data_IF_094612500759
#
_entry.id   IF_094612500759
#
_cell.length_a   1.000
_cell.length_b   1.000
_cell.length_c   1.000
_cell.angle_alpha   90.00
_cell.angle_beta   90.00
_cell.angle_gamma   90.00
#
_symmetry.space_group_name_H-M   'P 1'
#
loop_
_entity.id
_entity.type
_entity.pdbx_description
1 polymer ?
#
# COMPACT_ATOMS: atom_id res chain seq x y z
N UNK A 1 -5.61 17.05 -14.12
CA UNK A 1 -4.49 16.05 -14.41
C UNK A 1 -3.11 16.52 -13.78
N UNK A 2 -2.68 18.12 -14.01
CA UNK A 2 -1.38 18.45 -13.86
C UNK A 2 -1.07 18.30 -12.39
N UNK A 3 -1.57 18.76 -11.56
CA UNK A 3 -1.84 18.54 -10.30
C UNK A 3 -1.36 17.44 -9.75
N UNK A 4 -2.16 16.64 -10.33
CA UNK A 4 -1.90 14.91 -9.75
C UNK A 4 -0.10 14.61 -9.62
N UNK A 5 0.02 14.50 -10.83
CA UNK A 5 1.30 14.54 -11.77
C UNK A 5 2.81 14.96 -10.95
N UNK A 6 2.58 16.48 -10.81
CA UNK A 6 3.21 17.21 -9.40
C UNK A 6 3.44 16.74 -8.54
N UNK A 7 2.38 16.00 -7.96
CA UNK A 7 2.37 15.32 -6.74
C UNK A 7 3.06 14.14 -6.18
N UNK A 8 2.63 13.68 -7.18
CA UNK A 8 3.23 12.36 -7.44
C UNK A 8 5.23 12.08 -7.53
N UNK A 9 5.59 13.18 -8.52
CA UNK A 9 6.81 13.65 -9.03
C UNK A 9 7.13 14.15 -7.37
N UNK A 10 7.19 14.79 -6.53
CA UNK A 10 7.72 15.12 -5.38
C UNK A 10 7.53 13.92 -4.59
N UNK A 11 6.40 13.19 -4.53
CA UNK A 11 6.09 12.43 -3.40
C UNK A 11 7.35 11.49 -3.81
N UNK A 12 7.49 10.51 -5.20
CA UNK A 12 8.63 9.83 -5.64
C UNK A 12 10.21 10.63 -5.55
N UNK A 13 9.90 11.92 -5.64
CA UNK A 13 11.31 12.55 -5.26
C UNK A 13 11.91 12.70 -4.23
N UNK A 14 11.19 12.95 -3.07
CA UNK A 14 11.09 12.98 -1.29
C UNK A 14 10.91 11.57 -1.27
N UNK A 15 10.46 10.43 -1.34
CA UNK A 15 10.29 9.17 -0.91
C UNK A 15 11.54 8.88 -1.22
N UNK A 16 12.16 8.65 -2.18
CA UNK A 16 12.94 7.85 -3.01
C UNK A 16 14.66 8.54 -2.12
N UNK A 17 14.51 9.71 -1.86
CA UNK A 17 15.94 10.18 -1.18
C UNK A 17 16.09 10.42 0.44
N UNK A 18 14.59 10.03 1.18
CA UNK A 18 14.62 9.74 2.39
C UNK A 18 14.68 7.96 2.69
N UNK A 19 14.43 7.32 1.98
CA UNK A 19 14.41 6.08 1.82
C UNK A 19 15.95 5.66 1.54
N UNK A 20 16.65 6.15 0.64
CA UNK A 20 17.95 5.95 0.25
C UNK A 20 18.52 6.48 1.89
N UNK A 21 18.98 7.34 1.80
CA UNK A 21 19.21 8.09 3.03
C UNK A 21 19.16 6.91 4.56
N UNK A 22 18.02 6.52 4.47
CA UNK A 22 17.57 5.82 5.61
C UNK A 22 18.73 4.43 5.56
N UNK A 23 18.38 3.92 4.26
CA UNK A 23 19.28 2.51 4.10
C UNK A 23 20.68 2.77 4.58
N UNK A 24 21.25 4.28 4.22
CA UNK A 24 22.97 4.82 4.54
C UNK A 24 23.54 4.24 5.65
N UNK A 25 22.30 5.27 6.26
CA UNK A 25 22.25 5.67 7.86
C UNK A 25 22.45 3.94 8.77
N UNK A 26 21.41 2.87 8.00
CA UNK A 26 21.52 1.70 8.76
C UNK A 26 22.79 1.00 8.87
N UNK A 27 23.16 1.28 7.20
CA UNK A 27 24.47 0.23 6.61
C UNK A 27 25.39 1.38 7.44
N UNK A 28 25.63 2.62 7.42
CA UNK A 28 26.85 2.81 8.36
C UNK A 28 26.82 2.46 9.78
N UNK A 29 25.37 2.50 10.41
CA UNK A 29 25.46 2.41 11.81
C UNK A 29 25.79 0.60 12.37
N UNK A 30 27.18 0.68 12.94
CA UNK A 30 27.60 -0.20 13.99
C UNK A 30 26.95 -1.21 15.24
N UNK A 31 26.30 -0.34 16.02
CA UNK A 31 25.51 -0.45 17.15
C UNK A 31 25.27 -1.80 16.77
N UNK A 32 25.56 -2.59 18.26
CA UNK A 32 25.13 -4.31 18.34
C UNK A 32 23.84 -3.69 19.07
N UNK A 33 23.60 -2.87 19.82
CA UNK A 33 22.30 -2.60 20.71
C UNK A 33 20.62 -2.40 20.06
N UNK A 34 21.10 -1.66 18.61
CA UNK A 34 20.12 -1.10 17.80
C UNK A 34 19.84 -2.43 16.72
N UNK A 35 20.32 -3.82 17.04
CA UNK A 35 20.23 -4.71 15.85
C UNK A 35 18.93 -4.97 15.76
N UNK A 36 17.90 -5.32 16.40
CA UNK A 36 16.24 -5.39 16.18
C UNK A 36 15.22 -4.52 15.57
N UNK A 37 16.02 -2.86 15.83
CA UNK A 37 15.45 -1.76 15.50
C UNK A 37 15.67 -1.40 14.43
N UNK A 38 16.69 -1.66 13.83
CA UNK A 38 17.41 -1.77 12.34
C UNK A 38 17.00 -2.41 11.32
N UNK A 39 16.58 -3.77 11.72
CA UNK A 39 15.29 -4.48 10.34
C UNK A 39 14.37 -4.09 10.70
N UNK A 40 13.52 -3.08 11.63
CA UNK A 40 11.73 -2.72 11.26
C UNK A 40 11.90 -1.60 10.44
N UNK A 41 13.39 -0.78 10.79
CA UNK A 41 13.25 0.44 10.10
C UNK A 41 13.86 -0.31 8.78
N UNK A 42 14.74 -1.11 7.85
CA UNK A 42 15.27 -1.86 6.53
C UNK A 42 14.01 -2.02 6.13
N UNK A 43 12.76 -2.54 7.02
CA UNK A 43 12.09 -3.30 6.25
C UNK A 43 10.92 -1.77 5.52
N UNK A 44 10.86 -1.18 6.55
CA UNK A 44 9.87 -0.19 6.02
C UNK A 44 10.58 0.93 4.94
N UNK A 45 12.07 1.35 4.92
CA UNK A 45 12.46 1.88 3.83
C UNK A 45 12.27 0.83 2.20
N UNK A 46 12.82 -0.44 2.47
CA UNK A 46 12.91 -1.37 1.53
C UNK A 46 10.85 -1.25 0.94
N UNK A 47 9.90 -1.66 2.01
CA UNK A 47 8.45 -1.01 1.34
C UNK A 47 8.25 0.04 0.82
N UNK A 48 8.54 1.04 1.19
CA UNK A 48 8.23 2.48 0.82
C UNK A 48 9.00 2.72 -0.46
N UNK A 49 10.12 1.96 -0.96
CA UNK A 49 10.93 2.28 -2.15
C UNK A 49 10.40 0.83 -3.39
N UNK A 50 9.96 0.42 -2.71
CA UNK A 50 8.77 -0.65 -3.66
C UNK A 50 8.24 -0.24 -4.34
N UNK A 51 7.42 0.40 -2.82
CA UNK A 51 5.72 1.21 -3.81
C UNK A 51 5.69 2.39 -4.37
N UNK A 52 7.37 3.45 -4.25
CA UNK A 52 7.27 4.36 -4.96
C UNK A 52 8.05 3.94 -6.05
N UNK A 53 8.60 2.91 -6.24
CA UNK A 53 8.63 2.58 -7.94
C UNK A 53 7.45 2.07 -8.32
N UNK A 54 6.83 1.38 -7.93
CA UNK A 54 5.26 1.06 -8.76
C UNK A 54 4.50 1.80 -8.99
N UNK A 55 4.57 3.37 -7.96
CA UNK A 55 3.78 4.59 -8.20
C UNK A 55 4.49 5.07 -9.19
N UNK A 56 5.94 5.49 -9.38
CA UNK A 56 6.66 5.92 -10.45
C UNK A 56 6.43 5.39 -11.81
N UNK A 57 5.94 4.36 -11.93
CA UNK A 57 6.00 3.48 -13.24
C UNK A 57 4.35 4.32 -13.81
N UNK A 58 3.61 5.30 -12.99
CA UNK A 58 1.98 5.39 -13.22
C UNK A 58 1.65 5.14 -14.14
N UNK A 59 0.93 3.71 -13.09
CA UNK A 59 0.13 2.61 -12.85
C UNK A 59 -0.13 2.17 -14.87
N UNK A 60 -0.04 1.08 -15.35
CA UNK A 60 0.55 0.65 -16.26
C UNK A 60 -0.60 0.76 -17.20
N UNK A 61 -1.33 1.43 -17.51
CA UNK A 61 -2.27 2.20 -18.95
C UNK A 61 -1.37 1.64 -20.38
N UNK A 62 -0.29 1.90 -20.38
CA UNK A 62 0.26 1.32 -21.09
C UNK A 62 0.58 0.09 -21.74
N UNK A 63 0.51 -0.52 -20.60
CA UNK A 63 0.32 -2.32 -20.30
C UNK A 63 -0.96 -3.22 -20.17
N UNK A 64 -2.01 -2.07 -20.22
CA UNK A 64 -3.05 -2.78 -19.95
C UNK A 64 -4.17 -2.85 -18.86
N UNK A 65 -5.17 -3.05 -18.61
CA UNK A 65 -5.98 -2.92 -17.61
C UNK A 65 -5.44 -4.02 -16.48
N UNK A 66 -5.72 -5.04 -17.06
CA UNK A 66 -4.72 -6.43 -15.97
C UNK A 66 -3.56 -5.93 -15.15
N UNK A 67 -2.62 -5.30 -15.92
CA UNK A 67 -1.45 -5.24 -15.17
C UNK A 67 -1.49 -3.88 -13.84
N UNK A 68 -2.27 -3.25 -14.58
CA UNK A 68 -3.09 -2.30 -13.95
C UNK A 68 -3.94 -2.51 -12.61
N UNK A 69 -4.51 -3.23 -12.63
CA UNK A 69 -5.23 -3.65 -11.63
C UNK A 69 -4.04 -4.68 -10.76
N UNK A 70 -3.66 -5.24 -10.89
CA UNK A 70 -2.56 -5.98 -10.46
C UNK A 70 -1.19 -5.59 -9.77
N UNK A 71 -0.82 -4.13 -10.18
CA UNK A 71 -0.24 -3.16 -9.22
C UNK A 71 -0.71 -2.51 -8.43
N UNK A 72 -2.01 -2.22 -8.76
CA UNK A 72 -3.20 -1.42 -7.69
C UNK A 72 -2.75 -2.02 -5.92
N UNK A 73 -3.28 -2.97 -6.75
CA UNK A 73 -3.37 -4.49 -5.40
C UNK A 73 -2.40 -4.43 -4.95
N UNK A 74 -1.15 -4.53 -5.35
CA UNK A 74 -0.06 -4.54 -4.88
C UNK A 74 0.36 -3.51 -3.96
N UNK A 75 0.20 -2.31 -4.71
CA UNK A 75 0.67 -1.12 -4.19
C UNK A 75 -0.36 -0.72 -2.38
N UNK A 76 -1.71 -1.36 -2.70
CA UNK A 76 -2.53 -1.32 -1.70
C UNK A 76 -1.76 -2.13 -0.51
N UNK A 77 -1.81 -3.15 -0.97
CA UNK A 77 -0.74 -4.28 -0.08
C UNK A 77 0.96 -3.48 1.30
N UNK A 78 1.03 -3.26 -0.21
CA UNK A 78 2.97 -2.01 1.09
C UNK A 78 1.87 -0.62 1.80
N UNK A 79 1.07 -0.71 0.82
CA UNK A 79 0.90 0.88 2.28
C UNK A 79 0.40 0.27 3.34
N UNK A 80 -0.40 -0.79 3.35
CA UNK A 80 -0.76 -1.38 4.45
C UNK A 80 -0.08 -1.89 5.63
N UNK A 81 1.24 -2.72 4.90
CA UNK A 81 2.14 -3.01 5.58
C UNK A 81 2.95 -1.94 6.39
N UNK A 82 3.52 -0.89 5.33
CA UNK A 82 3.96 0.15 5.82
C UNK A 82 3.33 0.85 7.36
N UNK A 83 2.00 0.90 6.77
CA UNK A 83 1.38 1.42 8.35
C UNK A 83 1.52 0.78 9.81
N UNK A 84 1.25 -1.06 8.97
CA UNK A 84 1.42 -1.99 10.42
C UNK A 84 2.89 -1.56 10.85
N UNK A 85 3.84 -1.90 9.79
CA UNK A 85 5.50 -1.40 9.98
C UNK A 85 5.82 -0.32 10.82
N UNK A 86 4.81 0.94 10.53
CA UNK A 86 5.06 2.03 11.50
C UNK A 86 4.55 2.21 13.02
N UNK A 87 3.45 1.63 13.35
CA UNK A 87 3.01 0.98 14.13
C UNK A 87 3.47 0.27 15.32
N UNK A 88 4.21 -1.03 14.71
CA UNK A 88 4.68 -1.80 15.32
C UNK A 88 6.21 -1.07 15.68
N UNK A 89 6.95 -0.40 14.84
CA UNK A 89 8.53 0.60 15.19
C UNK A 89 7.61 1.28 16.36
N UNK A 90 6.92 2.19 16.83
CA UNK A 90 6.35 2.77 17.96
C UNK A 90 6.16 1.79 18.80
N UNK A 91 5.27 1.13 19.09
CA UNK A 91 5.20 -0.50 20.27
C UNK A 91 6.46 -0.59 20.28
N UNK A 92 7.43 -1.27 19.71
CA UNK A 92 9.10 -1.08 19.92
C UNK A 92 9.43 -0.42 20.56
N UNK A 93 9.89 1.13 20.65
CA UNK A 93 10.10 1.94 20.86
C UNK A 93 9.25 1.97 22.38
N UNK A 94 8.09 1.80 22.61
CA UNK A 94 7.91 1.44 23.82
C UNK A 94 8.35 0.45 24.97
N UNK A 95 7.93 -1.03 24.32
CA UNK A 95 8.56 -1.89 25.03
C UNK A 95 10.63 -1.67 25.42
N UNK A 96 11.15 -1.44 24.23
CA UNK A 96 12.66 -1.18 24.79
C UNK A 96 12.39 -0.30 26.15
N UNK A 97 11.79 0.94 26.56
CA UNK A 97 11.92 1.64 28.07
C UNK A 97 11.18 0.84 29.01
N UNK A 98 10.76 -0.40 28.69
CA UNK A 98 9.71 -0.83 29.92
C UNK A 98 10.65 -2.20 30.39
N UNK A 99 11.01 -2.71 29.29
CA UNK A 99 11.23 -4.39 29.05
C UNK A 99 12.94 -4.63 28.57
N UNK A 100 13.73 -5.55 28.26
CA UNK A 100 14.49 -5.63 27.74
C UNK A 100 14.63 -6.09 26.47
N UNK A 101 15.23 -6.01 25.34
CA UNK A 101 14.73 -5.17 23.84
C UNK A 101 14.95 -6.81 23.48
N UNK A 102 13.55 -7.49 22.46
CA UNK A 102 13.58 -8.42 22.04
C UNK A 102 14.30 -8.71 20.78
N UNK A 103 14.39 -9.77 20.25
CA UNK A 103 15.56 -10.43 19.55
C UNK A 103 15.28 -10.07 18.20
N UNK A 104 16.21 -10.33 17.31
CA UNK A 104 16.04 -9.78 16.10
C UNK A 104 15.41 -10.57 14.97
N UNK A 105 15.10 -12.02 15.25
CA UNK A 105 14.71 -13.48 14.67
C UNK A 105 12.92 -12.80 15.05
N UNK A 106 12.89 -12.68 16.74
CA UNK A 106 11.53 -12.30 17.32
C UNK A 106 10.65 -11.29 16.62
N UNK A 107 11.45 -10.25 15.94
CA UNK A 107 10.73 -9.28 15.48
C UNK A 107 10.78 -9.06 13.93
N UNK A 108 11.85 -10.36 13.09
CA UNK A 108 11.62 -10.29 11.92
C UNK A 108 10.42 -11.35 11.94
N UNK A 109 9.58 -12.31 12.76
CA UNK A 109 8.89 -13.24 12.83
C UNK A 109 7.61 -11.99 12.97
N UNK A 110 7.20 -11.34 13.98
CA UNK A 110 6.49 -10.07 14.40
C UNK A 110 6.22 -9.86 13.22
N UNK A 111 6.54 -9.17 12.16
CA UNK A 111 6.93 -8.55 10.96
C UNK A 111 6.24 -9.55 9.83
N UNK A 112 6.51 -10.86 9.67
CA UNK A 112 6.08 -11.72 8.62
C UNK A 112 4.44 -11.74 9.10
N UNK A 113 4.38 -12.20 10.50
CA UNK A 113 2.65 -12.45 11.11
C UNK A 113 1.72 -10.84 10.56
N UNK A 114 2.68 -9.94 10.66
CA UNK A 114 1.57 -8.64 10.54
C UNK A 114 1.79 -8.84 8.87
N UNK A 115 2.53 -9.54 7.91
CA UNK A 115 2.40 -9.27 6.41
C UNK A 115 1.41 -10.25 5.99
N UNK A 116 0.83 -11.30 6.84
CA UNK A 116 -0.38 -12.25 6.63
C UNK A 116 -1.61 -11.82 6.48
N UNK A 117 -2.53 -11.31 7.19
CA UNK A 117 -3.77 -10.52 7.46
C UNK A 117 -3.74 -9.80 5.95
N UNK A 118 -2.92 -9.12 5.32
CA UNK A 118 -3.26 -8.40 4.23
C UNK A 118 -2.67 -9.13 3.23
N UNK A 119 -1.77 -9.99 3.15
CA UNK A 119 -0.83 -10.83 1.89
C UNK A 119 -1.50 -11.51 1.10
N UNK A 120 -2.73 -12.77 2.05
CA UNK A 120 -3.33 -13.72 1.97
C UNK A 120 -4.42 -13.00 0.81
N UNK A 121 -5.41 -11.89 0.50
CA UNK A 121 -6.26 -10.98 0.44
C UNK A 121 -5.55 -10.56 -1.10
N UNK A 122 -4.25 -10.13 -0.70
CA UNK A 122 -3.65 -10.14 -1.55
C UNK A 122 -3.78 -10.99 -3.03
N UNK A 123 -2.89 -11.94 -2.56
CA UNK A 123 -2.64 -12.87 -3.29
C UNK A 123 -3.87 -13.44 -3.54
N UNK A 124 -4.62 -13.94 -3.23
CA UNK A 124 -6.26 -14.18 -3.73
C UNK A 124 -6.78 -13.95 -4.84
N UNK A 125 -6.31 -12.41 -4.51
CA UNK A 125 -6.96 -11.38 -4.94
C UNK A 125 -6.05 -11.48 -6.84
N UNK A 126 -5.16 -11.96 -6.92
CA UNK A 126 -3.77 -11.61 -7.93
C UNK A 126 -4.46 -12.91 -8.74
N UNK A 127 -4.63 -13.95 -7.57
CA UNK A 127 -5.07 -15.39 -8.68
C UNK A 127 -6.17 -15.44 -9.37
N UNK A 128 -7.55 -14.67 -8.06
CA UNK A 128 -8.67 -14.92 -8.73
C UNK A 128 -8.69 -13.93 -9.90
N UNK A 129 -8.68 -14.87 -10.73
CA UNK A 129 -9.13 -14.05 -12.38
C UNK A 129 -10.71 -13.80 -12.42
N UNK A 130 -10.58 -12.43 -12.00
CA UNK A 130 -12.04 -11.66 -11.70
C UNK A 130 -12.28 -11.21 -12.98
N UNK A 131 -13.39 -11.69 -13.79
CA UNK A 131 -13.89 -11.12 -15.26
C UNK A 131 -14.41 -10.18 -15.39
N UNK A 132 -13.62 -8.74 -15.70
CA UNK A 132 -14.53 -7.44 -15.75
C UNK A 132 -15.76 -7.38 -15.51
N UNK A 133 -15.91 -8.38 -17.04
CA UNK A 133 -17.12 -8.23 -17.47
C UNK A 133 -18.50 -8.53 -16.30
N UNK A 134 -17.88 -9.82 -15.91
CA UNK A 134 -18.72 -9.98 -14.82
C UNK A 134 -18.96 -9.61 -13.43
N UNK A 135 -17.75 -8.74 -13.26
CA UNK A 135 -18.01 -7.85 -11.81
C UNK A 135 -18.78 -6.39 -12.07
N UNK A 136 -18.90 -6.16 -13.55
CA UNK A 136 -19.73 -5.21 -13.85
C UNK A 136 -21.00 -5.25 -13.87
N UNK A 137 -21.34 -6.43 -14.25
CA UNK A 137 -23.05 -7.19 -14.52
C UNK A 137 -23.40 -7.55 -13.30
N UNK A 138 -22.72 -7.60 -12.00
CA UNK A 138 -23.03 -8.17 -10.55
C UNK A 138 -23.18 -6.91 -10.46
N UNK A 139 -22.30 -5.88 -10.50
CA UNK A 139 -22.44 -4.16 -9.86
C UNK A 139 -23.37 -3.58 -10.28
N UNK A 140 -23.75 -3.42 -12.01
CA UNK A 140 -24.77 -3.62 -12.20
C UNK A 140 -26.56 -3.57 -12.30
N UNK A 141 -26.17 -5.33 -12.08
CA UNK A 141 -27.90 -6.10 -11.39
C UNK A 141 -28.05 -5.30 -9.71
N UNK A 142 -26.99 -5.26 -8.88
CA UNK A 142 -27.02 -4.84 -7.89
C UNK A 142 -27.53 -3.23 -7.53
N UNK A 143 -27.24 -2.64 -8.05
CA UNK A 143 -26.92 -0.64 -8.29
C UNK A 143 -28.37 -0.39 -9.34
N UNK A 144 -29.16 -1.96 -9.97
CA UNK A 144 -30.14 -1.35 -10.63
C UNK A 144 -31.45 -1.59 -9.77
N UNK A 145 -31.43 -2.75 -9.24
CA UNK A 145 -32.04 -2.50 -8.31
C UNK A 145 -32.53 -1.87 -6.93
N UNK A 146 -31.18 -1.19 -6.90
CA UNK A 146 -31.11 -0.15 -5.93
C UNK A 146 -31.82 1.00 -6.45
N UNK A 147 -31.58 1.28 -7.53
CA UNK A 147 -32.10 2.79 -8.22
C UNK A 147 -33.56 2.66 -8.49
N UNK A 148 -34.36 1.48 -8.64
CA UNK A 148 -35.96 1.11 -8.30
C UNK A 148 -36.36 1.05 -7.34
N UNK A 149 -36.04 1.30 -5.83
CA UNK A 149 -36.03 1.27 -4.59
C UNK A 149 -35.71 3.05 -4.16
N UNK A 150 -35.11 3.53 -5.11
CA UNK A 150 -34.64 5.19 -4.38
C UNK A 150 -34.62 6.35 -5.61
N UNK A 151 -36.08 5.60 -6.63
CA UNK A 151 -37.10 6.32 -7.35
C UNK A 151 -37.63 7.55 -6.66
N UNK A 152 -37.73 7.95 -5.55
CA UNK A 152 -38.50 8.63 -4.99
C UNK A 152 -37.96 10.41 -4.09
N UNK A 153 -36.43 10.29 -4.36
CA UNK A 153 -35.86 11.35 -4.05
C UNK A 153 -34.31 11.35 -4.06
N UNK A 154 -33.88 12.00 -4.73
CA UNK A 154 -32.42 12.80 -4.84
C UNK A 154 -31.04 12.08 -5.13
N UNK A 155 -30.66 12.00 -6.91
CA UNK A 155 -29.37 11.59 -6.90
C UNK A 155 -29.36 12.33 -8.94
N UNK A 156 -29.61 13.54 -8.52
CA UNK A 156 -29.54 14.08 -10.34
C UNK A 156 -28.34 14.96 -10.48
N UNK A 157 -27.51 15.19 -9.79
CA UNK A 157 -26.33 15.81 -10.31
C UNK A 157 -25.06 15.39 -10.44
N UNK A 158 -24.64 13.65 -9.97
CA UNK A 158 -22.96 13.60 -10.08
C UNK A 158 -23.26 12.57 -11.47
N UNK A 159 -24.11 12.79 -12.55
CA UNK A 159 -24.27 12.02 -13.98
C UNK A 159 -23.15 13.21 -14.93
N UNK A 160 -22.76 14.26 -14.59
CA UNK A 160 -21.79 15.21 -15.55
C UNK A 160 -20.16 15.08 -15.29
N UNK A 161 -19.96 14.18 -14.40
CA UNK A 161 -18.56 14.72 -13.60
C UNK A 161 -17.59 13.41 -13.76
N UNK A 162 -18.21 12.15 -14.53
CA UNK A 162 -17.72 10.95 -14.63
C UNK A 162 -17.52 10.67 -15.77
N UNK A 163 -18.13 11.68 -17.14
CA UNK A 163 -17.72 11.22 -18.49
C UNK A 163 -17.40 12.15 -19.29
N UNK A 164 -16.38 13.09 -19.49
CA UNK A 164 -16.49 13.99 -20.78
C UNK A 164 -15.50 13.25 -21.78
N UNK A 165 -16.26 13.89 -22.92
CA UNK A 165 -16.10 13.13 -24.06
C UNK A 165 -14.67 14.00 -24.86
#
# INVERSE_FOLDING_TARGET
>A
MQVLSVIHSLYALFGVSANLVLLVIILLTKSSGLKSYTVIISNVAVVDLIEIVIDAFEVPSAFGPELCYRCHLVMLHLIFHSLFLIAFSFWYRYVILVKTPPSWFTVQAAIVVLFIPNGVPMVLSFFAKDDREKSVQILSTLYHDGLERDNTQSCQPLRSLLCPH
#
